data_IF_222679428932
#
_entry.id   IF_222679428932
#
_cell.length_a   1.000
_cell.length_b   1.000
_cell.length_c   1.000
_cell.angle_alpha   90.00
_cell.angle_beta   90.00
_cell.angle_gamma   90.00
#
_symmetry.space_group_name_H-M   'P 1'
#
loop_
_entity.id
_entity.type
_entity.pdbx_description
1 polymer ?
#
# COMPACT_ATOMS: atom_id res chain seq x y z
N UNK A 1 0.36 -35.09 21.96
CA UNK A 1 0.59 -34.04 20.80
C UNK A 1 -0.31 -33.19 20.68
N UNK A 2 0.05 -32.10 19.98
CA UNK A 2 -0.61 -31.22 19.68
C UNK A 2 -0.29 -30.93 18.00
N UNK A 3 -1.56 -31.41 17.19
CA UNK A 3 -1.84 -31.42 15.74
C UNK A 3 -1.83 -30.06 15.72
N UNK A 4 -1.20 -29.23 15.03
CA UNK A 4 -1.41 -27.85 13.89
C UNK A 4 -2.28 -28.04 12.74
N UNK A 5 -3.27 -27.72 12.55
CA UNK A 5 -3.72 -27.99 11.32
C UNK A 5 -3.58 -26.28 10.86
N UNK A 6 -2.90 -26.85 9.80
CA UNK A 6 -2.14 -25.70 8.68
C UNK A 6 -3.60 -25.67 7.47
N UNK A 7 -4.26 -23.88 7.61
CA UNK A 7 -4.94 -23.79 6.64
C UNK A 7 -4.02 -24.11 5.38
N UNK A 8 -3.98 -24.25 4.64
CA UNK A 8 -3.46 -24.55 3.09
C UNK A 8 -4.59 -24.07 2.28
N UNK A 9 -5.14 -23.67 2.04
CA UNK A 9 -7.01 -23.25 1.09
C UNK A 9 -6.09 -21.80 1.10
N UNK A 10 -6.81 -21.14 -0.26
CA UNK A 10 -6.40 -20.08 -0.74
C UNK A 10 -7.39 -19.16 0.64
N UNK A 11 -6.82 -18.05 1.15
CA UNK A 11 -7.20 -17.43 1.75
C UNK A 11 -7.97 -15.77 0.84
N UNK A 12 -8.44 -15.55 1.10
CA UNK A 12 -8.82 -14.09 0.55
C UNK A 12 -8.28 -13.03 1.09
N UNK A 13 -6.75 -12.61 0.14
CA UNK A 13 -6.24 -11.48 0.74
C UNK A 13 -6.89 -10.05 0.46
N UNK A 14 -6.39 -9.10 0.94
CA UNK A 14 -6.63 -7.37 0.46
C UNK A 14 -5.27 -7.23 0.86
N UNK A 15 -5.01 -6.49 -1.13
CA UNK A 15 -4.04 -5.20 -1.18
C UNK A 15 -4.32 -3.96 -0.43
N UNK A 16 -3.44 -3.35 -0.14
CA UNK A 16 -3.82 -2.10 0.33
C UNK A 16 -2.09 -1.42 0.01
N UNK A 17 -2.14 0.36 0.09
CA UNK A 17 -1.04 1.03 0.11
C UNK A 17 -0.91 2.16 0.83
N UNK A 18 -0.15 2.68 1.50
CA UNK A 18 -0.31 3.53 2.42
C UNK A 18 1.47 4.36 2.35
N UNK A 19 1.64 5.27 2.82
CA UNK A 19 2.94 6.08 3.08
C UNK A 19 2.92 6.53 4.68
N UNK A 20 3.96 6.37 5.27
CA UNK A 20 4.38 6.64 6.28
C UNK A 20 5.48 7.72 6.55
N UNK A 21 5.13 8.88 7.68
CA UNK A 21 6.29 10.02 7.43
C UNK A 21 6.37 10.59 9.08
N UNK A 22 7.36 11.12 9.14
CA UNK A 22 7.46 12.00 10.94
C UNK A 22 6.66 12.58 11.37
N UNK A 23 5.13 11.73 12.28
CA UNK A 23 3.86 12.69 12.62
C UNK A 23 3.12 12.96 11.34
N UNK A 24 3.42 12.05 10.30
CA UNK A 24 2.07 12.05 8.97
C UNK A 24 2.16 10.28 9.03
N UNK A 25 0.63 10.68 8.43
CA UNK A 25 0.29 9.19 7.67
C UNK A 25 -0.54 9.69 6.37
N UNK A 26 -0.51 9.06 5.22
CA UNK A 26 -1.76 9.20 4.09
C UNK A 26 -2.70 8.17 4.50
N UNK A 27 -4.07 8.66 3.46
CA UNK A 27 -4.81 8.06 3.95
C UNK A 27 -4.51 6.33 3.17
N UNK A 28 -4.75 5.02 3.98
CA UNK A 28 -5.00 3.84 3.26
C UNK A 28 -5.92 3.32 2.56
N UNK A 29 -5.08 3.20 1.12
CA UNK A 29 -5.79 2.73 -0.15
C UNK A 29 -6.40 1.36 -0.07
N UNK A 30 -7.44 1.09 -0.50
CA UNK A 30 -7.20 -0.58 -0.94
C UNK A 30 -7.23 -0.48 -2.54
N UNK A 31 -6.51 -1.28 -3.15
CA UNK A 31 -6.22 -1.63 -4.29
C UNK A 31 -7.03 -3.28 -4.75
N UNK A 32 -7.98 -3.57 -5.59
CA UNK A 32 -8.50 -4.55 -6.23
C UNK A 32 -7.38 -5.06 -6.99
N UNK A 33 -7.50 -6.54 -6.59
CA UNK A 33 -6.99 -7.09 -7.31
C UNK A 33 -5.47 -6.99 -6.92
N UNK A 34 -4.48 -7.68 -8.11
CA UNK A 34 -3.06 -7.21 -8.66
C UNK A 34 -2.36 -6.06 -8.25
N UNK A 35 -1.47 -5.18 -8.09
CA UNK A 35 -1.05 -3.73 -8.03
C UNK A 35 -0.47 -4.05 -9.14
N UNK A 36 -0.02 -2.92 -10.48
CA UNK A 36 0.20 -3.37 -11.82
C UNK A 36 0.36 -1.78 -11.92
N UNK A 37 1.03 -1.65 -12.54
CA UNK A 37 2.02 0.03 -13.00
C UNK A 37 0.90 1.26 -13.54
N UNK A 38 -0.34 0.63 -14.43
CA UNK A 38 -1.89 1.47 -14.95
C UNK A 38 -2.45 1.47 -13.36
N UNK A 39 -3.04 0.83 -12.58
CA UNK A 39 -3.35 0.84 -11.18
C UNK A 39 -2.82 1.72 -10.03
N UNK A 40 -1.39 1.16 -10.10
CA UNK A 40 -0.42 1.87 -8.87
C UNK A 40 -0.30 3.49 -9.75
N UNK A 41 -0.23 4.20 -10.67
CA UNK A 41 -0.50 5.09 -11.48
C UNK A 41 -1.89 5.93 -10.89
N UNK A 42 -3.14 5.58 -11.55
CA UNK A 42 -4.71 5.85 -10.95
C UNK A 42 -5.12 5.87 -9.56
N UNK A 43 -4.97 4.69 -8.86
CA UNK A 43 -5.51 4.30 -7.34
C UNK A 43 -4.56 4.72 -6.25
N UNK A 44 -3.35 5.07 -6.58
CA UNK A 44 -2.26 5.03 -6.02
C UNK A 44 -1.26 6.41 -6.06
N UNK A 45 -0.89 6.78 -6.71
CA UNK A 45 0.28 7.83 -6.89
C UNK A 45 -0.33 8.79 -6.91
N UNK A 46 -1.48 8.93 -8.27
CA UNK A 46 -2.20 10.21 -8.32
C UNK A 46 -3.11 10.99 -6.88
N UNK A 47 -3.92 9.74 -6.60
CA UNK A 47 -5.00 10.14 -5.93
C UNK A 47 -4.45 10.42 -4.60
N UNK A 48 -3.52 9.29 -4.01
CA UNK A 48 -3.07 9.64 -2.71
C UNK A 48 -1.60 9.84 -2.53
N UNK A 49 -0.34 9.25 -2.75
CA UNK A 49 0.73 9.56 -3.14
C UNK A 49 1.24 11.13 -3.34
N UNK A 50 0.81 11.65 -4.39
CA UNK A 50 1.48 12.92 -4.73
C UNK A 50 0.70 14.10 -3.81
N UNK A 51 -0.64 13.84 -3.91
CA UNK A 51 -0.97 14.71 -2.73
C UNK A 51 -1.07 14.89 -1.97
N UNK A 52 -0.13 14.02 -0.69
CA UNK A 52 0.05 13.62 0.62
C UNK A 52 2.03 14.09 0.32
N UNK A 53 2.88 13.72 -0.67
CA UNK A 53 3.85 14.16 -0.62
C UNK A 53 4.00 15.96 -0.81
N UNK A 54 3.18 16.23 -1.19
CA UNK A 54 2.95 17.67 -1.94
C UNK A 54 2.35 18.77 -1.02
N UNK A 55 1.81 18.03 0.44
CA UNK A 55 1.17 18.63 1.57
C UNK A 55 2.35 18.86 2.18
N UNK A 56 3.66 17.73 1.79
CA UNK A 56 4.97 17.79 3.23
C UNK A 56 5.79 18.52 2.88
N UNK A 57 6.43 19.54 3.33
CA UNK A 57 7.94 19.79 3.07
C UNK A 57 8.77 18.91 3.63
N UNK A 58 10.24 19.30 2.30
CA UNK A 58 11.54 18.48 2.53
C UNK A 58 11.70 17.38 2.77
N UNK A 59 10.65 16.80 2.57
CA UNK A 59 10.58 14.96 2.13
C UNK A 59 11.36 14.17 1.39
N UNK A 60 11.93 12.74 1.47
CA UNK A 60 12.71 12.02 0.04
C UNK A 60 11.62 10.87 0.50
N UNK A 61 10.50 10.41 -0.90
CA UNK A 61 9.40 9.90 -1.22
C UNK A 61 10.55 8.42 -1.10
N UNK A 62 10.40 7.67 -0.52
CA UNK A 62 10.91 6.25 -0.71
C UNK A 62 9.97 5.19 -0.58
N UNK A 63 10.23 3.95 -2.09
CA UNK A 63 9.33 2.81 -2.11
C UNK A 63 10.29 1.78 -2.27
N UNK A 64 9.96 0.28 -2.26
CA UNK A 64 10.63 -0.45 -2.61
C UNK A 64 11.01 -0.38 -4.42
N UNK A 65 11.45 -1.29 -5.20
CA UNK A 65 11.77 -1.84 -6.71
C UNK A 65 10.98 -2.15 -7.38
N UNK A 66 9.63 -2.89 -6.96
CA UNK A 66 8.74 -4.03 -7.72
C UNK A 66 8.05 -3.08 -8.65
#
# INVERSE_FOLDING_TARGET
>A
MCIRHRHIGPSPDVMVWDAIGYKSQSPLSRIDGTLNRARYISGVLRPVALPFIRALRNLTFQQDNA
#
